data_IF_942555876292
#
_entry.id   IF_942555876292
#
_cell.length_a   1.000
_cell.length_b   1.000
_cell.length_c   1.000
_cell.angle_alpha   90.00
_cell.angle_beta   90.00
_cell.angle_gamma   90.00
#
_symmetry.space_group_name_H-M   'P 1'
#
loop_
_entity.id
_entity.type
_entity.pdbx_description
1 polymer ?
#
# COMPACT_ATOMS: atom_id res chain seq x y z
N UNK A 1 -5.15 -7.79 36.74
CA UNK A 1 -5.54 -7.70 35.62
C UNK A 1 -4.08 -7.05 34.69
N UNK A 2 -3.41 -7.29 33.60
CA UNK A 2 -2.57 -7.36 33.20
C UNK A 2 -2.67 -6.10 32.19
N UNK A 3 -2.16 -4.78 33.08
CA UNK A 3 -2.29 -3.50 31.85
C UNK A 3 -1.82 -3.86 30.24
N UNK A 4 -1.17 -4.85 29.77
CA UNK A 4 -1.49 -4.96 28.18
C UNK A 4 -2.31 -5.35 27.82
N UNK A 5 -3.35 -5.78 28.25
CA UNK A 5 -4.66 -6.08 27.25
C UNK A 5 -5.34 -5.34 26.80
N UNK A 6 -5.59 -4.00 27.42
CA UNK A 6 -5.85 -2.61 27.54
C UNK A 6 -5.70 -1.93 26.38
N UNK A 7 -3.89 -2.14 25.64
CA UNK A 7 -3.81 -1.18 24.67
C UNK A 7 -3.49 -2.26 23.27
N UNK A 8 -3.25 -3.39 23.36
CA UNK A 8 -3.58 -4.15 21.90
C UNK A 8 -4.68 -4.12 20.94
N UNK A 9 -4.34 -3.69 20.12
CA UNK A 9 -5.68 -3.52 18.86
C UNK A 9 -6.39 -4.74 18.64
N UNK A 10 -7.82 -4.83 18.40
CA UNK A 10 -8.15 -6.17 17.58
C UNK A 10 -7.66 -6.45 16.39
N UNK A 11 -7.03 -5.86 15.75
CA UNK A 11 -6.62 -6.09 14.24
C UNK A 11 -5.11 -6.00 14.46
N UNK A 12 -4.94 -7.62 14.34
CA UNK A 12 -3.33 -8.03 14.06
C UNK A 12 -2.89 -8.40 12.90
N UNK A 13 -1.61 -7.45 12.58
CA UNK A 13 -1.18 -7.86 11.42
C UNK A 13 0.21 -8.79 11.26
N UNK A 14 0.04 -10.06 10.47
CA UNK A 14 0.64 -11.15 10.39
C UNK A 14 1.63 -11.31 9.96
N UNK A 15 1.74 -10.85 8.79
CA UNK A 15 2.80 -10.44 7.29
C UNK A 15 2.23 -9.92 6.16
N UNK A 16 2.90 -9.57 5.34
CA UNK A 16 2.75 -8.61 3.81
C UNK A 16 3.60 -9.80 2.60
N UNK A 17 3.44 -9.84 1.66
CA UNK A 17 3.57 -10.46 0.40
C UNK A 17 3.70 -9.29 -0.46
N UNK A 18 4.39 -9.45 -1.67
CA UNK A 18 4.91 -8.45 -2.75
C UNK A 18 4.03 -9.38 -3.63
N UNK A 19 2.97 -8.74 -4.65
CA UNK A 19 2.43 -9.64 -5.40
C UNK A 19 3.18 -9.45 -6.95
N UNK A 20 3.44 -8.08 -7.03
CA UNK A 20 4.14 -7.64 -8.04
C UNK A 20 5.20 -5.93 -8.41
N UNK A 21 5.78 -6.27 -8.91
CA UNK A 21 7.00 -5.35 -9.18
C UNK A 21 6.85 -5.38 -10.69
N UNK A 22 6.57 -4.08 -11.39
CA UNK A 22 6.85 -3.87 -12.48
C UNK A 22 7.63 -2.61 -12.64
N UNK A 23 8.91 -2.36 -13.28
CA UNK A 23 9.56 -1.05 -13.93
C UNK A 23 10.04 -1.62 -15.08
N UNK A 24 9.77 0.10 -15.57
CA UNK A 24 10.43 0.29 -17.06
C UNK A 24 11.07 1.57 -16.92
N UNK A 25 12.41 1.33 -17.25
CA UNK A 25 12.89 2.99 -17.86
C UNK A 25 11.85 3.62 -19.08
N UNK A 26 12.39 4.61 -19.35
CA UNK A 26 11.63 5.40 -20.52
C UNK A 26 13.07 6.21 -20.89
N UNK A 27 13.43 5.22 -22.36
CA UNK A 27 14.47 5.58 -22.72
C UNK A 27 14.12 7.31 -23.59
N UNK A 28 12.90 7.47 -23.97
CA UNK A 28 12.68 8.70 -24.32
C UNK A 28 12.24 10.11 -23.73
N UNK A 29 12.58 9.91 -22.49
CA UNK A 29 12.53 10.93 -21.48
C UNK A 29 13.29 12.32 -22.37
N UNK A 30 12.66 12.98 -22.16
CA UNK A 30 13.29 14.68 -22.29
C UNK A 30 13.31 15.62 -21.19
N UNK A 31 14.30 16.13 -20.53
CA UNK A 31 14.30 16.49 -19.25
C UNK A 31 15.50 16.24 -18.25
N UNK A 32 15.22 16.92 -17.00
CA UNK A 32 16.55 16.90 -16.09
C UNK A 32 15.64 16.67 -14.75
N UNK A 33 14.52 16.98 -14.62
CA UNK A 33 13.44 16.38 -13.63
C UNK A 33 11.78 16.21 -14.04
N UNK A 34 11.31 15.56 -13.32
CA UNK A 34 10.07 15.12 -13.26
C UNK A 34 8.90 15.27 -12.20
N UNK A 35 7.91 16.11 -12.10
CA UNK A 35 7.08 16.16 -10.73
C UNK A 35 7.02 14.65 -10.26
N UNK A 36 6.60 14.62 -9.45
CA UNK A 36 6.12 13.01 -8.41
C UNK A 36 4.59 12.92 -9.04
N UNK A 37 4.01 12.33 -9.86
CA UNK A 37 3.00 11.33 -10.37
C UNK A 37 2.70 10.14 -9.82
N UNK A 38 1.63 9.69 -8.85
CA UNK A 38 1.49 8.86 -8.58
C UNK A 38 0.11 8.68 -8.27
N UNK A 39 -0.87 6.91 -8.07
CA UNK A 39 -2.03 6.72 -7.63
C UNK A 39 -1.09 5.40 -6.88
N UNK A 40 -2.75 5.60 -5.97
CA UNK A 40 -2.64 4.16 -4.92
C UNK A 40 -4.05 3.73 -5.11
N UNK A 41 -4.35 2.54 -5.42
CA UNK A 41 -5.81 2.04 -4.95
C UNK A 41 -5.77 0.69 -3.92
N UNK A 42 -6.83 0.74 -3.62
CA UNK A 42 -6.92 -0.46 -2.38
C UNK A 42 -7.97 -1.27 -2.93
N UNK A 43 -7.40 -2.97 -2.62
CA UNK A 43 -8.60 -4.23 -2.34
C UNK A 43 -8.65 -4.69 -1.04
N UNK A 44 -9.52 -5.17 -0.50
CA UNK A 44 -10.01 -5.19 0.71
C UNK A 44 -10.80 -7.12 0.14
N UNK A 45 -10.24 -7.94 1.10
CA UNK A 45 -11.15 -9.04 1.38
C UNK A 45 -11.44 -9.76 2.66
N UNK A 46 -12.41 -10.63 3.02
CA UNK A 46 -12.85 -10.69 4.01
C UNK A 46 -12.88 -11.85 3.79
N UNK A 47 -11.69 -13.45 4.48
CA UNK A 47 -11.98 -14.49 4.07
C UNK A 47 -13.27 -15.35 5.25
N UNK A 48 -13.94 -16.18 4.44
CA UNK A 48 -15.04 -17.04 5.43
C UNK A 48 -13.85 -17.90 6.51
N UNK A 49 -13.16 -18.00 7.19
CA UNK A 49 -12.31 -19.06 7.41
C UNK A 49 -12.10 -18.96 9.57
N UNK A 50 -11.36 -19.62 10.04
CA UNK A 50 -11.97 -19.84 11.52
C UNK A 50 -10.84 -18.89 12.23
N UNK A 51 -9.44 -17.78 11.11
CA UNK A 51 -9.36 -16.84 11.68
C UNK A 51 -9.61 -15.73 11.65
N UNK A 52 -10.79 -15.58 11.23
CA UNK A 52 -11.45 -14.41 10.53
C UNK A 52 -10.25 -13.69 9.98
N UNK A 53 -9.32 -13.79 8.98
CA UNK A 53 -8.48 -13.46 8.20
C UNK A 53 -8.94 -12.58 7.23
N UNK A 54 -8.24 -11.16 6.90
CA UNK A 54 -8.64 -9.89 6.55
C UNK A 54 -7.29 -9.80 5.64
N UNK A 55 -7.63 -10.02 4.38
CA UNK A 55 -6.58 -9.50 3.09
C UNK A 55 -6.76 -7.63 2.59
N UNK A 56 -5.98 -7.21 2.82
CA UNK A 56 -5.98 -5.87 1.82
C UNK A 56 -4.37 -5.89 1.20
N UNK A 57 -4.79 -5.35 0.19
CA UNK A 57 -4.14 -5.19 -1.14
C UNK A 57 -3.47 -3.76 -1.55
N UNK A 58 -3.01 -3.05 -1.62
CA UNK A 58 -2.58 -1.95 -2.12
C UNK A 58 -1.96 -1.82 -3.17
N UNK A 59 -2.15 -1.19 -4.26
CA UNK A 59 -1.76 -1.08 -5.72
C UNK A 59 -1.42 0.35 -6.01
N UNK A 60 0.00 0.43 -6.58
CA UNK A 60 0.40 1.81 -6.57
C UNK A 60 1.18 1.71 -7.91
N UNK A 61 1.13 2.62 -8.70
CA UNK A 61 1.54 3.30 -9.88
C UNK A 61 2.38 4.49 -9.74
N UNK A 62 3.55 4.60 -10.11
CA UNK A 62 4.05 5.92 -9.88
C UNK A 62 4.89 6.18 -11.71
N UNK A 63 4.63 7.27 -11.48
CA UNK A 63 4.34 7.58 -13.21
C UNK A 63 3.93 7.00 -14.55
N UNK A 64 2.21 7.16 -14.07
CA UNK A 64 1.92 5.76 -15.02
C UNK A 64 1.80 6.60 -16.66
N UNK A 65 2.07 5.69 -18.06
CA UNK A 65 2.34 5.93 -19.34
C UNK A 65 3.20 6.99 -18.98
N UNK A 66 4.55 6.74 -18.67
CA UNK A 66 5.78 7.21 -19.14
C UNK A 66 6.04 8.18 -20.28
N UNK A 67 5.90 6.99 -21.34
CA UNK A 67 6.01 7.95 -22.98
C UNK A 67 5.27 8.66 -22.93
N UNK A 68 3.90 8.42 -22.90
CA UNK A 68 3.19 9.66 -23.03
C UNK A 68 2.65 10.54 -22.22
N UNK A 69 3.58 10.63 -20.62
CA UNK A 69 3.88 11.97 -19.93
C UNK A 69 4.59 12.30 -20.04
N UNK A 70 5.94 12.06 -20.89
CA UNK A 70 6.98 12.58 -20.42
C UNK A 70 8.20 12.27 -19.07
N UNK A 71 7.44 10.80 -18.65
CA UNK A 71 8.47 10.70 -17.33
C UNK A 71 9.55 9.86 -17.39
N UNK A 72 10.54 9.70 -16.69
CA UNK A 72 12.18 9.30 -16.74
C UNK A 72 11.62 7.57 -16.52
N UNK A 73 10.49 6.90 -16.27
CA UNK A 73 10.19 5.72 -15.82
C UNK A 73 8.53 5.55 -15.50
N UNK A 74 8.54 3.78 -15.60
CA UNK A 74 6.81 3.38 -14.77
C UNK A 74 7.14 2.49 -13.67
N UNK A 75 6.25 2.75 -12.85
CA UNK A 75 6.79 1.29 -11.54
C UNK A 75 5.07 1.07 -11.16
N UNK A 76 4.58 0.02 -11.62
CA UNK A 76 3.52 -0.97 -10.63
C UNK A 76 4.15 -1.87 -9.59
N UNK A 77 3.82 -1.45 -8.88
CA UNK A 77 3.87 -2.60 -7.39
C UNK A 77 2.52 -2.78 -6.61
N UNK A 78 2.07 -4.14 -6.14
CA UNK A 78 1.70 -4.63 -5.68
C UNK A 78 1.62 -5.15 -4.37
N UNK A 79 1.02 -5.12 -3.10
CA UNK A 79 1.80 -5.92 -2.25
C UNK A 79 0.29 -6.08 -1.37
N UNK A 80 -0.24 -6.94 -0.97
CA UNK A 80 -0.77 -8.09 -0.10
C UNK A 80 -0.46 -8.55 1.57
N UNK A 81 -1.10 -7.42 2.48
CA UNK A 81 -0.82 -7.59 3.89
C UNK A 81 -1.98 -8.72 4.25
N UNK A 82 -2.03 -9.89 5.43
CA UNK A 82 -2.29 -10.68 5.96
C UNK A 82 -2.69 -9.88 7.28
N UNK A 83 -3.90 -9.95 7.62
CA UNK A 83 -4.24 -9.44 8.95
C UNK A 83 -4.90 -10.27 9.83
N UNK A 84 -5.30 -10.58 10.91
CA UNK A 84 -6.54 -11.15 11.87
C UNK A 84 -7.03 -10.32 12.13
N UNK A 85 -8.48 -9.92 12.19
CA UNK A 85 -9.62 -9.68 13.55
C UNK A 85 -10.12 -10.18 14.66
N UNK A 86 -9.77 -9.97 15.30
CA UNK A 86 -10.35 -10.46 16.53
C UNK A 86 -11.92 -10.83 17.10
N UNK A 87 -11.97 -11.95 16.84
CA UNK A 87 -13.10 -13.12 16.78
C UNK A 87 -14.42 -12.10 17.81
N UNK A 88 -15.95 -11.57 17.47
CA UNK A 88 -16.81 -11.19 18.08
C UNK A 88 -16.72 -9.71 17.42
N UNK A 89 -15.60 -9.18 17.40
CA UNK A 89 -15.56 -7.87 16.33
C UNK A 89 -16.66 -7.69 15.33
N UNK A 90 -17.86 -6.80 15.74
CA UNK A 90 -19.06 -6.38 14.33
C UNK A 90 -18.43 -5.68 13.37
N UNK A 91 -18.68 -6.13 12.23
CA UNK A 91 -19.05 -5.87 10.62
C UNK A 91 -18.59 -4.78 10.54
N UNK A 92 -19.16 -3.88 11.25
CA UNK A 92 -18.62 -2.08 10.74
C UNK A 92 -17.31 -2.05 11.48
N UNK A 93 -17.00 -2.42 12.62
CA UNK A 93 -15.45 -2.13 13.16
C UNK A 93 -14.62 -2.79 12.60
N UNK A 94 -14.48 -4.31 11.90
CA UNK A 94 -13.77 -4.91 11.28
C UNK A 94 -13.46 -4.27 10.10
N UNK A 95 -14.83 -3.56 9.12
CA UNK A 95 -14.45 -2.32 8.46
C UNK A 95 -13.39 -1.66 8.97
N UNK A 96 -13.67 -0.46 9.74
CA UNK A 96 -12.85 -0.13 9.93
C UNK A 96 -11.52 -0.04 10.21
N UNK A 97 -11.39 -0.83 10.81
CA UNK A 97 -10.42 -1.66 10.55
C UNK A 97 -9.20 -2.14 9.75
N UNK A 98 -9.63 -2.59 8.68
CA UNK A 98 -9.63 -3.07 7.75
C UNK A 98 -9.23 -1.65 6.82
N UNK A 99 -9.90 -0.81 6.75
CA UNK A 99 -10.20 0.14 5.67
C UNK A 99 -9.39 1.49 6.19
N UNK A 100 -8.58 1.75 7.34
CA UNK A 100 -7.81 2.62 7.92
C UNK A 100 -6.68 2.02 8.78
N UNK A 101 -6.75 1.18 9.31
CA UNK A 101 -5.72 0.55 10.43
C UNK A 101 -4.81 -0.02 9.36
N UNK A 102 -5.36 -1.63 9.00
CA UNK A 102 -4.26 -2.36 8.40
C UNK A 102 -3.80 -1.39 6.92
N UNK A 103 -4.35 -0.90 6.45
CA UNK A 103 -3.82 0.37 5.64
C UNK A 103 -3.06 1.19 5.76
N UNK A 104 -3.17 1.80 7.07
CA UNK A 104 -2.08 2.51 7.53
C UNK A 104 -0.45 1.45 8.08
N UNK A 105 -0.86 0.45 8.34
CA UNK A 105 0.23 -0.26 8.56
C UNK A 105 1.03 -1.25 7.39
N UNK A 106 0.49 -0.82 6.47
CA UNK A 106 0.83 -1.76 4.99
C UNK A 106 1.67 -0.62 4.39
N UNK A 107 1.12 0.91 3.99
CA UNK A 107 1.72 1.51 3.15
C UNK A 107 2.74 2.52 3.65
N UNK A 108 2.90 2.03 4.75
CA UNK A 108 5.34 2.40 5.10
C UNK A 108 6.07 1.28 4.30
N UNK A 109 5.48 -0.04 4.14
CA UNK A 109 6.09 -1.03 3.43
C UNK A 109 5.98 -0.90 1.71
N UNK A 110 4.90 -0.55 1.17
CA UNK A 110 4.51 -0.11 0.17
C UNK A 110 5.90 1.42 -0.32
N UNK A 111 5.75 2.14 0.60
CA UNK A 111 6.32 3.18 0.35
C UNK A 111 7.99 3.46 0.64
N UNK A 112 8.18 2.27 1.80
CA UNK A 112 9.91 1.83 1.43
C UNK A 112 10.10 1.14 0.26
N UNK A 113 9.73 0.22 -0.21
CA UNK A 113 9.99 -0.78 -1.82
C UNK A 113 10.29 0.12 -2.36
N UNK A 114 8.89 1.47 -2.79
CA UNK A 114 9.36 2.01 -3.98
C UNK A 114 10.72 3.13 -4.06
N UNK A 115 11.11 3.67 -2.70
CA UNK A 115 12.16 4.21 -2.44
C UNK A 115 13.29 3.04 -3.05
N UNK A 116 13.23 2.08 -2.16
CA UNK A 116 14.33 1.20 -2.35
C UNK A 116 14.48 0.32 -3.68
N UNK A 117 13.55 0.22 -4.82
CA UNK A 117 13.44 0.27 -6.05
C UNK A 117 14.22 1.32 -7.15
N UNK A 118 13.94 2.44 -6.72
CA UNK A 118 14.34 4.05 -7.23
C UNK A 118 15.70 3.63 -7.10
N UNK A 119 15.89 3.57 -5.82
CA UNK A 119 17.27 3.30 -5.50
C UNK A 119 18.16 2.77 -6.11
N UNK A 120 17.67 1.35 -6.04
CA UNK A 120 18.66 0.19 -6.91
C UNK A 120 18.42 0.37 -8.60
N UNK A 121 17.59 0.60 -8.97
CA UNK A 121 17.25 1.01 -10.58
C UNK A 121 18.16 2.24 -10.81
N UNK A 122 19.07 2.92 -9.92
CA UNK A 122 19.63 4.24 -10.26
C UNK A 122 19.55 5.36 -10.53
N UNK A 123 17.73 5.53 -10.50
CA UNK A 123 17.56 6.81 -10.64
C UNK A 123 16.98 7.69 -9.42
N UNK A 124 16.78 8.88 -8.93
CA UNK A 124 16.03 9.17 -8.21
C UNK A 124 15.64 9.06 -7.13
N UNK A 125 15.99 8.51 -5.66
CA UNK A 125 15.24 8.03 -4.96
C UNK A 125 13.84 8.72 -4.88
N UNK A 126 12.69 7.68 -5.37
CA UNK A 126 11.39 8.34 -4.95
C UNK A 126 10.53 8.28 -3.82
N UNK A 127 9.95 9.78 -3.02
CA UNK A 127 9.64 9.19 -1.79
C UNK A 127 8.22 9.79 -2.06
N UNK A 128 7.35 8.60 -1.39
CA UNK A 128 5.68 9.12 -1.79
C UNK A 128 5.31 10.09 -0.45
N UNK A 129 4.86 11.18 -0.84
CA UNK A 129 4.07 11.56 0.26
C UNK A 129 3.46 11.04 1.47
N UNK A 130 3.10 11.02 2.70
CA UNK A 130 2.27 10.85 3.54
C UNK A 130 0.84 10.99 2.84
N UNK A 131 0.01 10.11 2.68
CA UNK A 131 -1.33 10.06 2.24
C UNK A 131 -2.40 10.03 3.10
N UNK A 132 -3.20 10.62 2.76
CA UNK A 132 -4.66 11.04 3.46
C UNK A 132 -5.87 10.01 3.38
N UNK A 133 -5.67 8.61 4.14
CA UNK A 133 -6.04 7.04 3.82
C UNK A 133 -7.53 7.17 4.35
N UNK A 134 -7.98 8.44 4.53
CA UNK A 134 -9.69 8.75 5.02
C UNK A 134 -9.96 8.92 3.61
N UNK A 135 -9.64 9.97 2.78
CA UNK A 135 -9.69 9.87 1.22
C UNK A 135 -9.70 9.07 0.25
N UNK A 136 -8.41 8.06 0.42
CA UNK A 136 -8.64 7.31 -0.08
C UNK A 136 -9.50 6.10 0.55
N UNK A 137 -10.20 5.92 0.96
CA UNK A 137 -11.19 5.02 1.17
C UNK A 137 -12.73 5.75 0.86
N UNK A 138 -13.00 7.01 0.67
CA UNK A 138 -14.06 7.22 0.21
C UNK A 138 -13.85 7.61 -1.17
N UNK A 139 -13.22 7.41 -1.79
CA UNK A 139 -13.22 7.10 -3.28
C UNK A 139 -13.13 5.46 -4.16
N UNK A 140 -14.15 5.12 -3.53
CA UNK A 140 -14.61 3.61 -3.94
C UNK A 140 -15.87 3.25 -3.73
#
# INVERSE_FOLDING_TARGET
MNQSSNIISKLRFINYVVNKVEFYMNPEFEGDCATLDFKVDKEIAFLEDAENTTLVTLKADIFPNASKQNYPFSMKLEITGFFEIENGTSDYEARILAEKNAISILFPYLRAMVTTYSCNANVEPIIIPPINIHKLVENN
#
